data_IF_073315823600
#
_entry.id   IF_073315823600
#
_cell.length_a   1.000
_cell.length_b   1.000
_cell.length_c   1.000
_cell.angle_alpha   90.00
_cell.angle_beta   90.00
_cell.angle_gamma   90.00
#
_symmetry.space_group_name_H-M   'P 1'
#
loop_
_entity.id
_entity.type
_entity.pdbx_description
1 polymer ?
#
# COMPACT_ATOMS: atom_id res chain seq x y z
N UNK A 1 -17.95 43.10 30.80
CA UNK A 1 -17.10 41.75 31.11
C UNK A 1 -16.66 41.11 29.49
N UNK A 2 -14.96 41.15 29.34
CA UNK A 2 -14.40 40.99 28.07
C UNK A 2 -13.97 39.46 28.30
N UNK A 3 -14.76 38.74 26.56
CA UNK A 3 -14.61 37.04 26.57
C UNK A 3 -13.89 37.36 25.80
N UNK A 4 -12.88 36.32 26.61
CA UNK A 4 -11.07 36.06 26.26
C UNK A 4 -11.46 35.45 24.60
N UNK A 5 -10.48 35.56 23.38
CA UNK A 5 -10.25 35.85 22.44
C UNK A 5 -9.78 34.03 22.48
N UNK A 6 -10.25 33.15 22.51
CA UNK A 6 -9.41 31.90 21.80
C UNK A 6 -8.59 32.04 20.93
N UNK A 7 -7.22 32.34 21.49
CA UNK A 7 -5.95 32.12 20.63
C UNK A 7 -6.06 30.81 19.33
N UNK A 8 -6.23 31.49 17.92
CA UNK A 8 -5.98 30.16 17.06
C UNK A 8 -4.46 29.56 17.22
N UNK A 9 -4.07 28.04 17.28
CA UNK A 9 -3.21 27.58 17.31
C UNK A 9 -2.49 27.91 15.77
N UNK A 10 -1.23 28.21 15.69
CA UNK A 10 -0.42 28.42 14.94
C UNK A 10 0.24 26.98 13.97
N UNK A 11 -1.31 26.89 12.84
CA UNK A 11 -0.90 25.12 12.45
C UNK A 11 -0.24 25.38 11.41
N UNK A 12 1.11 25.02 11.94
CA UNK A 12 2.65 25.43 11.37
C UNK A 12 1.67 24.94 9.50
N UNK A 13 2.28 25.46 8.54
CA UNK A 13 1.61 24.75 7.04
C UNK A 13 1.75 22.95 6.67
N UNK A 14 2.96 22.58 7.37
CA UNK A 14 3.61 21.10 6.89
C UNK A 14 2.62 20.21 7.84
N UNK A 15 1.62 20.87 8.65
CA UNK A 15 0.54 20.36 9.74
C UNK A 15 -0.95 19.86 8.68
N UNK A 16 -1.11 20.92 8.39
CA UNK A 16 -2.61 21.03 7.48
C UNK A 16 -2.51 19.94 6.29
N UNK A 17 -1.57 19.72 5.70
CA UNK A 17 -1.52 18.89 4.62
C UNK A 17 -1.77 17.67 5.06
N UNK A 18 -0.61 17.05 5.96
CA UNK A 18 -0.54 15.61 7.04
C UNK A 18 -2.27 15.61 7.45
N UNK A 19 -2.43 16.82 8.13
CA UNK A 19 -3.99 16.82 8.58
C UNK A 19 -5.20 16.02 7.48
N UNK A 20 -5.12 16.78 6.34
CA UNK A 20 -6.05 16.57 5.69
C UNK A 20 -5.80 15.20 5.00
N UNK A 21 -4.96 14.62 4.56
CA UNK A 21 -4.17 13.09 4.63
C UNK A 21 -4.78 12.27 4.89
N UNK A 22 -4.92 12.69 6.31
CA UNK A 22 -4.96 11.52 7.18
C UNK A 22 -6.85 11.92 7.37
N UNK A 23 -7.39 12.94 7.52
CA UNK A 23 -8.46 13.05 7.81
C UNK A 23 -9.56 12.25 6.77
N UNK A 24 -8.95 12.41 5.22
CA UNK A 24 -9.17 11.83 4.13
C UNK A 24 -9.40 10.27 3.96
N UNK A 25 -8.03 9.64 4.84
CA UNK A 25 -8.24 8.65 4.90
C UNK A 25 -9.10 7.99 5.56
N UNK A 26 -9.66 8.28 7.00
CA UNK A 26 -10.34 8.50 7.81
C UNK A 26 -11.35 8.19 7.02
N UNK A 27 -11.84 8.60 5.96
CA UNK A 27 -13.23 9.20 5.41
C UNK A 27 -13.51 8.27 4.31
N UNK A 28 -11.82 7.56 3.70
CA UNK A 28 -12.20 6.19 2.78
C UNK A 28 -12.56 4.98 3.64
N UNK A 29 -12.11 5.13 4.48
CA UNK A 29 -11.50 3.60 5.44
C UNK A 29 -13.25 3.56 6.08
N UNK A 30 -14.18 4.61 6.37
CA UNK A 30 -15.35 4.34 7.00
C UNK A 30 -16.74 3.93 5.75
N UNK A 31 -16.49 4.61 4.42
CA UNK A 31 -17.36 4.94 3.72
C UNK A 31 -16.87 5.15 2.28
N UNK A 32 -15.80 4.28 2.20
CA UNK A 32 -15.10 4.24 0.94
C UNK A 32 -15.08 5.57 -0.15
N UNK A 33 -14.53 5.73 -0.91
CA UNK A 33 -13.80 6.56 -2.08
C UNK A 33 -15.19 7.57 -2.25
N UNK A 34 -16.51 7.51 -2.02
CA UNK A 34 -17.59 8.01 -2.38
C UNK A 34 -18.07 9.08 -0.78
N UNK A 35 -17.09 9.04 0.09
CA UNK A 35 -17.02 9.32 1.63
C UNK A 35 -15.79 10.52 1.35
N UNK A 36 -14.82 10.88 0.42
CA UNK A 36 -13.93 11.08 0.23
C UNK A 36 -14.74 12.77 -0.62
N UNK A 37 -13.80 13.94 0.19
CA UNK A 37 -14.54 15.63 -0.59
C UNK A 37 -13.93 16.55 0.34
N UNK A 38 -13.37 17.71 -0.25
CA UNK A 38 -12.48 18.94 0.48
C UNK A 38 -13.35 19.80 1.49
N UNK A 39 -14.72 19.56 1.39
CA UNK A 39 -15.63 19.89 2.06
C UNK A 39 -15.61 19.21 3.11
N UNK A 40 -15.95 18.30 3.35
CA UNK A 40 -15.87 17.26 4.41
C UNK A 40 -14.53 17.03 5.47
N UNK A 41 -13.25 16.86 4.51
CA UNK A 41 -12.03 16.97 4.89
C UNK A 41 -11.65 18.14 5.69
N UNK A 42 -12.01 19.28 5.28
CA UNK A 42 -11.88 20.83 5.70
C UNK A 42 -12.84 20.87 6.98
N UNK A 43 -14.14 20.11 7.09
CA UNK A 43 -14.99 20.16 8.28
C UNK A 43 -14.34 19.06 9.49
N UNK A 44 -13.50 18.21 9.02
CA UNK A 44 -13.34 17.21 10.04
C UNK A 44 -12.43 17.07 10.18
N UNK A 45 -11.40 18.62 10.19
CA UNK A 45 -10.05 18.96 10.56
C UNK A 45 -9.97 20.39 11.27
N UNK A 46 -11.51 21.22 11.27
CA UNK A 46 -11.73 22.17 11.80
C UNK A 46 -11.54 23.45 11.36
N UNK A 47 -10.90 23.00 9.54
CA UNK A 47 -10.82 24.38 8.66
C UNK A 47 -11.96 24.67 7.80
N UNK A 48 -11.51 25.60 6.78
CA UNK A 48 -12.40 25.98 5.52
C UNK A 48 -11.97 25.08 4.54
N UNK A 49 -12.82 25.22 3.37
CA UNK A 49 -12.68 24.36 2.38
C UNK A 49 -11.31 25.14 1.45
N UNK A 50 -11.26 26.56 0.87
CA UNK A 50 -10.53 27.92 0.72
C UNK A 50 -8.51 27.18 1.14
N UNK A 51 -8.73 27.28 2.85
CA UNK A 51 -7.72 26.68 3.25
C UNK A 51 -7.08 25.39 2.31
N UNK A 52 -7.44 24.55 2.27
CA UNK A 52 -7.62 23.13 1.54
C UNK A 52 -7.04 23.45 0.27
N UNK A 53 -7.80 24.20 -0.65
CA UNK A 53 -7.24 24.56 -2.11
C UNK A 53 -5.93 25.29 -1.87
N UNK A 54 -5.42 26.13 -0.85
CA UNK A 54 -4.28 26.45 -0.80
C UNK A 54 -3.10 25.12 -0.84
N UNK A 55 -3.49 24.08 -0.83
CA UNK A 55 -2.25 22.83 -0.79
C UNK A 55 -2.69 21.82 -1.28
N UNK A 56 -4.19 22.01 -2.36
CA UNK A 56 -4.72 20.52 -3.30
C UNK A 56 -5.49 21.07 -3.90
N UNK A 57 -4.69 21.19 -5.48
CA UNK A 57 -5.41 22.01 -6.31
C UNK A 57 -6.53 21.70 -6.87
N UNK A 58 -6.70 20.21 -6.43
CA UNK A 58 -8.42 19.31 -6.60
C UNK A 58 -8.70 18.42 -5.30
N UNK A 59 -9.91 17.85 -5.96
CA UNK A 59 -9.89 17.28 -4.90
C UNK A 59 -9.06 15.67 -5.52
N UNK A 60 -8.42 15.18 -6.80
CA UNK A 60 -7.52 13.87 -7.33
C UNK A 60 -6.51 14.12 -6.57
N UNK A 61 -5.80 15.89 -6.31
CA UNK A 61 -4.40 15.86 -5.85
C UNK A 61 -4.72 15.90 -4.48
N UNK A 62 -5.12 15.95 -4.02
CA UNK A 62 -5.85 15.76 -2.39
C UNK A 62 -5.67 13.65 -2.35
N UNK A 63 -6.60 13.35 -3.25
CA UNK A 63 -6.64 12.12 -3.71
C UNK A 63 -5.27 11.05 -3.70
N UNK A 64 -4.36 11.41 -4.99
CA UNK A 64 -2.96 11.25 -4.55
C UNK A 64 -1.91 11.16 -3.69
N UNK A 65 -2.41 12.17 -3.50
CA UNK A 65 -1.74 12.12 -1.44
C UNK A 65 -2.08 11.00 -1.07
N UNK A 66 -3.40 10.73 -0.69
CA UNK A 66 -4.05 9.90 -0.10
C UNK A 66 -3.52 8.41 -0.46
N UNK A 67 -3.53 8.05 -1.59
CA UNK A 67 -3.04 6.87 -2.38
C UNK A 67 -1.64 6.46 -2.08
N UNK A 68 -0.91 7.86 -1.98
CA UNK A 68 0.72 7.43 -1.81
C UNK A 68 1.20 6.92 -0.77
N UNK A 69 0.43 8.15 0.78
CA UNK A 69 0.12 7.43 2.00
C UNK A 69 0.21 6.28 2.16
N UNK A 70 -1.21 5.80 1.84
CA UNK A 70 -1.37 4.64 1.75
C UNK A 70 -0.44 3.28 0.96
N UNK A 71 0.18 3.58 -0.32
CA UNK A 71 1.04 2.62 -0.62
C UNK A 71 2.39 2.86 -0.04
N UNK A 72 3.06 3.96 1.00
CA UNK A 72 4.02 4.05 2.09
C UNK A 72 3.86 2.95 2.68
N UNK A 73 2.41 3.15 3.61
CA UNK A 73 1.84 2.31 4.70
C UNK A 73 2.10 0.90 4.53
N UNK A 74 1.75 0.54 3.31
CA UNK A 74 1.66 -1.33 2.62
C UNK A 74 3.18 -0.86 2.71
N UNK A 75 4.01 -0.51 2.02
CA UNK A 75 5.76 -0.94 1.98
C UNK A 75 6.16 -0.87 3.40
N UNK A 76 5.77 -0.06 4.10
CA UNK A 76 6.64 -0.36 5.86
C UNK A 76 5.70 -1.53 6.66
N UNK A 77 4.83 -2.32 6.14
CA UNK A 77 4.12 -3.06 6.73
C UNK A 77 4.89 -4.58 6.12
N UNK A 78 5.07 -4.47 4.87
CA UNK A 78 6.33 -5.53 4.19
C UNK A 78 7.62 -5.18 4.78
N UNK A 79 8.19 -4.49 4.78
CA UNK A 79 9.14 -3.94 5.28
C UNK A 79 9.67 -4.52 7.16
N UNK A 80 8.21 -4.20 7.92
CA UNK A 80 8.11 -4.51 9.24
C UNK A 80 7.76 -6.16 9.43
N UNK A 81 7.07 -6.91 8.31
CA UNK A 81 7.19 -8.29 8.41
C UNK A 81 8.79 -9.20 8.61
N UNK A 82 9.10 -8.30 6.96
CA UNK A 82 10.25 -9.08 6.63
C UNK A 82 11.73 -9.06 8.07
N UNK A 83 11.51 -8.07 9.10
CA UNK A 83 12.25 -7.84 10.21
C UNK A 83 12.15 -8.54 11.76
N UNK A 84 10.72 -9.27 11.37
CA UNK A 84 10.36 -10.17 12.51
C UNK A 84 10.63 -11.51 12.54
N UNK A 85 10.99 -11.40 10.99
CA UNK A 85 11.85 -12.93 10.87
C UNK A 85 13.22 -13.38 11.53
N UNK A 86 13.25 -14.59 12.22
CA UNK A 86 14.30 -15.38 12.90
C UNK A 86 15.21 -15.81 11.54
N UNK A 87 16.50 -14.89 11.37
CA UNK A 87 17.27 -15.57 10.87
C UNK A 87 17.66 -16.96 10.76
N UNK A 88 17.87 -17.74 9.39
CA UNK A 88 17.89 -19.01 9.50
C UNK A 88 19.09 -19.23 8.91
N UNK A 89 19.74 -20.44 9.24
CA UNK A 89 21.04 -21.08 8.72
C UNK A 89 21.76 -21.24 7.22
N UNK A 90 20.51 -22.05 6.56
CA UNK A 90 19.94 -21.77 5.21
C UNK A 90 19.56 -20.45 4.71
N UNK A 91 20.71 -19.66 3.70
CA UNK A 91 20.47 -19.10 3.18
C UNK A 91 19.37 -18.67 2.24
N UNK A 92 19.35 -20.03 1.39
CA UNK A 92 17.89 -19.90 0.57
C UNK A 92 16.78 -20.06 0.94
N UNK A 93 16.42 -20.82 1.89
CA UNK A 93 14.93 -20.63 3.01
C UNK A 93 15.05 -19.67 3.67
N UNK A 94 15.91 -18.47 4.00
CA UNK A 94 15.52 -17.54 4.54
C UNK A 94 14.91 -16.48 3.01
N UNK A 95 15.56 -16.65 2.73
CA UNK A 95 15.17 -15.39 1.45
C UNK A 95 14.32 -15.93 1.13
N UNK A 96 13.58 -17.73 1.15
CA UNK A 96 11.88 -17.78 0.47
C UNK A 96 11.11 -17.02 1.58
N UNK A 97 11.72 -17.60 2.79
CA UNK A 97 10.71 -17.05 3.63
C UNK A 97 10.14 -15.30 3.47
N UNK A 98 11.47 -14.78 3.58
CA UNK A 98 11.72 -13.06 3.57
C UNK A 98 10.47 -13.03 1.78
N UNK A 99 10.59 -13.20 0.88
CA UNK A 99 9.43 -13.03 -0.09
C UNK A 99 8.07 -13.24 0.35
N UNK A 100 7.95 -14.70 0.70
CA UNK A 100 6.79 -15.09 1.53
C UNK A 100 5.90 -13.80 2.28
N UNK A 101 7.25 -13.42 3.28
CA UNK A 101 6.28 -12.40 4.89
C UNK A 101 6.23 -11.12 3.24
N UNK A 102 6.54 -10.98 2.70
CA UNK A 102 6.01 -9.53 2.06
C UNK A 102 5.07 -9.72 1.32
N UNK A 103 4.72 -10.86 0.50
CA UNK A 103 3.32 -11.73 -0.15
C UNK A 103 2.25 -10.97 0.97
N UNK A 104 2.35 -11.88 2.06
CA UNK A 104 1.65 -12.19 3.08
C UNK A 104 1.08 -10.67 3.91
N UNK A 105 2.16 -10.13 3.83
CA UNK A 105 2.21 -8.59 4.75
C UNK A 105 1.00 -7.48 3.36
N UNK A 106 1.07 -8.12 2.32
CA UNK A 106 0.47 -7.01 1.08
C UNK A 106 -0.61 -7.95 1.38
N UNK A 107 -1.27 -8.75 1.41
CA UNK A 107 -2.46 -9.57 1.10
C UNK A 107 -2.93 -9.61 2.48
N UNK A 108 -2.38 -9.32 4.00
CA UNK A 108 -3.11 -8.92 4.87
C UNK A 108 -3.34 -7.70 5.19
N UNK A 109 -3.00 -6.67 4.22
CA UNK A 109 -3.14 -5.23 4.06
C UNK A 109 -4.81 -5.14 3.80
N UNK A 110 -4.77 -5.96 1.84
CA UNK A 110 -5.98 -5.81 1.70
C UNK A 110 -6.97 -6.60 2.15
N UNK A 111 -6.62 -7.37 3.03
CA UNK A 111 -7.98 -8.13 3.86
C UNK A 111 -8.69 -7.14 4.76
N UNK A 112 -7.24 -6.62 6.28
CA UNK A 112 -7.62 -5.17 7.05
C UNK A 112 -8.41 -4.15 6.80
N UNK A 113 -7.72 -3.60 4.92
CA UNK A 113 -7.76 -2.43 5.07
C UNK A 113 -8.69 -2.06 3.71
N UNK A 114 -9.55 -3.15 2.91
CA UNK A 114 -10.15 -3.41 2.27
C UNK A 114 -10.66 -2.28 1.12
N UNK A 115 -11.16 -0.96 1.54
CA UNK A 115 -11.28 0.66 1.30
C UNK A 115 -10.37 1.33 0.95
N UNK A 116 -9.09 1.25 1.66
CA UNK A 116 -7.96 1.91 1.45
C UNK A 116 -6.94 1.25 0.50
N UNK A 117 -7.22 -0.02 0.40
CA UNK A 117 -6.73 -0.98 -0.90
C UNK A 117 -7.21 -0.82 -2.07
N UNK A 118 -8.62 -0.56 -2.36
CA UNK A 118 -9.56 -0.16 -3.26
C UNK A 118 -8.34 1.68 -4.15
N UNK A 119 -8.71 2.25 -3.36
CA UNK A 119 -7.92 3.73 -3.68
C UNK A 119 -6.36 3.53 -3.57
N UNK A 120 -5.10 2.65 -2.87
CA UNK A 120 -3.92 2.84 -2.46
C UNK A 120 -3.44 3.19 -4.44
N UNK A 121 -3.97 2.22 -5.39
CA UNK A 121 -3.36 2.35 -7.10
C UNK A 121 -4.80 2.46 -7.96
N UNK A 122 -5.57 3.69 -7.34
CA UNK A 122 -6.02 4.61 -8.48
C UNK A 122 -5.26 4.94 -9.37
N UNK A 123 -5.28 4.78 -10.58
CA UNK A 123 -4.63 5.55 -11.84
C UNK A 123 -4.88 7.12 -11.55
N UNK A 124 -3.74 7.77 -11.50
CA UNK A 124 -4.13 9.78 -11.31
C UNK A 124 -3.37 10.37 -12.52
N UNK A 125 -3.65 10.66 -13.59
CA UNK A 125 -3.57 10.99 -15.13
C UNK A 125 -1.80 11.97 -15.20
N UNK A 126 -1.44 12.28 -13.86
CA UNK A 126 -0.15 12.79 -13.84
C UNK A 126 1.15 11.80 -12.94
N UNK A 127 0.99 10.61 -12.38
CA UNK A 127 1.42 9.35 -12.27
C UNK A 127 2.15 8.66 -13.26
N UNK A 128 3.74 8.81 -12.98
CA UNK A 128 3.79 7.69 -14.13
C UNK A 128 3.77 6.04 -13.39
N UNK A 129 3.55 4.99 -14.04
CA UNK A 129 3.63 4.00 -13.82
C UNK A 129 4.59 3.52 -12.49
N UNK A 130 5.81 4.28 -12.73
CA UNK A 130 7.30 3.63 -11.82
C UNK A 130 6.65 4.22 -10.65
N UNK A 131 5.68 5.33 -10.33
CA UNK A 131 5.55 5.42 -8.97
C UNK A 131 4.29 4.54 -8.14
N UNK A 132 4.12 4.15 -8.61
CA UNK A 132 3.17 3.12 -8.31
C UNK A 132 3.70 2.07 -7.18
N UNK A 133 3.52 2.72 -6.20
CA UNK A 133 4.01 1.72 -4.59
C UNK A 133 5.40 1.46 -4.84
N UNK A 134 6.49 2.51 -5.15
CA UNK A 134 7.84 2.56 -5.32
C UNK A 134 8.47 1.74 -4.40
N UNK A 135 8.04 1.90 -2.95
CA UNK A 135 8.61 0.77 -1.82
C UNK A 135 8.60 -0.79 -1.88
N UNK A 136 7.31 -0.65 -2.15
CA UNK A 136 6.91 -2.38 -2.32
C UNK A 136 7.44 -2.66 -3.68
N UNK A 137 7.78 -2.14 -4.67
CA UNK A 137 8.04 -2.49 -6.09
C UNK A 137 9.55 -2.63 -5.69
N UNK A 138 10.31 -1.80 -5.10
CA UNK A 138 11.68 -2.23 -4.54
C UNK A 138 12.13 -3.25 -3.64
N UNK A 139 11.12 -3.46 -3.11
CA UNK A 139 11.63 -4.77 -2.09
C UNK A 139 11.27 -6.28 -2.66
N UNK A 140 9.66 -6.06 -4.12
CA UNK A 140 9.85 -7.09 -4.71
C UNK A 140 11.41 -7.41 -5.34
N UNK A 141 11.59 -6.31 -6.19
CA UNK A 141 12.92 -6.47 -7.23
C UNK A 141 14.16 -7.04 -6.39
N UNK A 142 14.06 -6.44 -5.47
CA UNK A 142 15.41 -6.69 -4.25
C UNK A 142 15.63 -8.66 -4.55
N UNK A 143 13.99 -8.08 -3.80
CA UNK A 143 14.04 -10.22 -3.44
C UNK A 143 14.35 -11.10 -4.65
N UNK A 144 13.97 -10.55 -6.14
CA UNK A 144 13.96 -11.42 -7.00
C UNK A 144 15.66 -11.54 -7.37
N UNK A 145 16.33 -10.06 -7.23
CA UNK A 145 17.77 -10.18 -7.35
C UNK A 145 18.61 -10.56 -6.31
N UNK A 146 17.75 -11.12 -5.67
CA UNK A 146 18.59 -12.01 -4.27
C UNK A 146 18.56 -12.97 -4.69
N UNK A 147 17.63 -13.66 -5.25
CA UNK A 147 17.27 -15.37 -5.52
C UNK A 147 17.83 -15.56 -6.95
N UNK A 148 17.83 -14.49 -7.88
CA UNK A 148 19.25 -14.39 -9.20
C UNK A 148 20.80 -15.26 -8.61
N UNK A 149 21.12 -13.77 -7.74
CA UNK A 149 22.31 -13.98 -7.40
C UNK A 149 23.02 -15.35 -6.21
N UNK A 150 21.78 -16.06 -5.88
CA UNK A 150 22.00 -17.01 -5.13
C UNK A 150 21.84 -18.77 -6.15
N UNK A 151 22.13 -18.20 -7.37
CA UNK A 151 21.26 -19.40 -8.39
C UNK A 151 19.88 -19.99 -8.26
N UNK A 152 18.99 -19.56 -7.55
CA UNK A 152 17.44 -19.92 -7.73
C UNK A 152 16.52 -19.28 -8.39
N UNK A 153 16.52 -18.42 -9.57
CA UNK A 153 15.99 -18.01 -10.82
C UNK A 153 17.13 -17.97 -11.45
N UNK A 154 16.41 -17.86 -12.88
CA UNK A 154 17.36 -18.13 -13.94
C UNK A 154 17.74 -16.46 -13.85
N UNK A 155 19.23 -15.44 -14.33
CA UNK A 155 19.09 -14.42 -14.86
C UNK A 155 18.26 -14.10 -15.92
N UNK A 156 17.59 -14.18 -16.89
CA UNK A 156 16.20 -14.36 -18.01
C UNK A 156 15.11 -14.10 -17.71
N UNK A 157 15.06 -14.63 -15.90
CA UNK A 157 13.49 -14.20 -15.71
C UNK A 157 13.85 -12.60 -14.60
N UNK A 158 15.06 -11.92 -15.10
CA UNK A 158 14.89 -10.78 -13.94
C UNK A 158 13.68 -9.67 -14.28
N UNK A 159 13.42 -9.30 -15.34
CA UNK A 159 12.52 -8.58 -15.90
C UNK A 159 11.09 -9.04 -15.55
N UNK A 160 10.88 -10.35 -16.04
CA UNK A 160 9.23 -10.35 -15.66
C UNK A 160 8.70 -11.25 -14.73
N UNK A 161 9.86 -11.74 -13.70
CA UNK A 161 9.62 -12.76 -12.65
C UNK A 161 9.11 -11.51 -11.25
N UNK A 162 8.88 -10.47 -11.27
CA UNK A 162 8.45 -9.38 -10.45
C UNK A 162 7.36 -9.38 -10.23
N UNK A 163 7.50 -8.66 -12.18
CA UNK A 163 5.63 -8.81 -12.63
C UNK A 163 5.01 -9.93 -12.64
N UNK A 164 5.38 -11.13 -12.68
CA UNK A 164 4.07 -12.48 -12.33
C UNK A 164 3.95 -12.24 -10.74
N UNK A 165 4.98 -12.38 -10.09
CA UNK A 165 4.94 -12.35 -8.71
C UNK A 165 3.95 -11.18 -8.10
N UNK A 166 4.07 -10.23 -9.08
CA UNK A 166 3.17 -8.96 -8.31
C UNK A 166 1.92 -8.87 -8.78
N UNK A 167 1.43 -9.38 -10.07
CA UNK A 167 0.11 -9.65 -10.50
C UNK A 167 -0.74 -10.57 -10.31
N UNK A 168 -0.07 -11.86 -9.64
CA UNK A 168 -0.74 -12.98 -8.94
C UNK A 168 -1.21 -12.52 -7.22
N UNK A 169 -0.02 -11.69 -6.93
CA UNK A 169 -0.72 -11.20 -5.27
C UNK A 169 -1.57 -10.21 -5.68
N UNK A 170 -0.86 -9.30 -6.22
CA UNK A 170 -1.81 -8.30 -6.35
C UNK A 170 -3.32 -8.77 -6.80
N UNK A 171 -3.48 -9.39 -7.97
CA UNK A 171 -5.09 -10.18 -8.42
C UNK A 171 -5.61 -10.81 -7.10
N UNK A 172 -4.86 -11.67 -6.32
CA UNK A 172 -5.88 -12.32 -4.92
C UNK A 172 -6.19 -11.41 -4.32
N UNK A 173 -5.08 -10.38 -3.66
CA UNK A 173 -5.73 -9.04 -2.44
C UNK A 173 -6.78 -8.19 -3.16
N UNK A 174 -7.05 -8.30 -4.47
CA UNK A 174 -8.02 -7.12 -5.27
C UNK A 174 -9.41 -8.25 -4.97
N UNK A 175 -9.05 -9.21 -5.27
CA UNK A 175 -10.45 -10.16 -5.26
C UNK A 175 -11.22 -10.12 -3.53
N UNK A 176 -9.71 -10.40 -2.38
CA UNK A 176 -10.31 -10.39 -1.14
C UNK A 176 -10.85 -8.96 -0.52
N UNK A 177 -10.19 -7.62 -0.98
CA UNK A 177 -10.61 -6.32 -0.76
C UNK A 177 -12.18 -6.41 -1.09
N UNK A 178 -12.02 -6.86 -2.73
CA UNK A 178 -13.66 -6.34 -3.36
C UNK A 178 -14.53 -7.55 -2.49
N UNK A 179 -14.22 -8.29 -1.54
CA UNK A 179 -14.82 -9.78 -0.65
C UNK A 179 -15.66 -10.43 -2.26
N UNK A 180 -14.75 -11.05 -3.17
CA UNK A 180 -15.25 -12.09 -4.15
C UNK A 180 -14.25 -13.27 -3.58
N UNK A 181 -14.02 -13.61 -2.36
CA UNK A 181 -13.65 -15.04 -2.00
C UNK A 181 -14.40 -14.56 -0.79
N UNK A 182 -14.97 -15.88 -0.36
CA UNK A 182 -15.03 -15.95 1.18
C UNK A 182 -13.79 -15.81 2.06
N UNK A 183 -14.08 -15.31 3.64
CA UNK A 183 -13.24 -15.38 4.54
C UNK A 183 -12.64 -16.80 4.58
N UNK A 184 -13.79 -17.58 4.55
CA UNK A 184 -13.06 -18.87 4.79
C UNK A 184 -12.45 -19.78 4.29
N UNK A 185 -12.21 -19.26 2.98
CA UNK A 185 -11.61 -19.74 1.63
C UNK A 185 -10.44 -19.04 1.89
N UNK A 186 -9.94 -17.99 1.68
CA UNK A 186 -8.69 -16.84 1.90
C UNK A 186 -7.29 -17.79 2.33
N UNK A 187 -7.18 -18.51 3.06
CA UNK A 187 -5.70 -19.42 3.57
C UNK A 187 -5.55 -20.47 2.01
N UNK A 188 -6.47 -20.92 1.80
CA UNK A 188 -6.26 -21.97 0.61
C UNK A 188 -5.84 -21.44 -0.25
N UNK A 189 -6.85 -20.07 -1.39
CA UNK A 189 -6.15 -18.76 -2.03
C UNK A 189 -4.58 -18.52 -1.68
N UNK A 190 -4.30 -18.22 -1.27
CA UNK A 190 -3.22 -17.47 -0.35
C UNK A 190 -2.04 -18.31 -0.81
N UNK A 191 -1.99 -19.98 -0.58
CA UNK A 191 -1.09 -20.73 -0.47
C UNK A 191 -0.75 -21.23 -1.73
N UNK A 192 -2.02 -21.39 -2.75
CA UNK A 192 -1.87 -21.72 -4.12
C UNK A 192 -1.41 -20.88 -5.06
N UNK A 193 -1.56 -19.15 -4.58
CA UNK A 193 -1.16 -18.20 -5.43
C UNK A 193 0.62 -18.22 -4.52
N UNK A 194 1.00 -18.23 -3.52
CA UNK A 194 2.19 -18.11 -3.69
C UNK A 194 2.75 -19.20 -3.41
N UNK A 195 2.67 -20.54 -3.51
CA UNK A 195 3.17 -21.46 -4.20
C UNK A 195 3.17 -21.45 -5.96
N UNK A 196 2.16 -20.89 -6.65
CA UNK A 196 2.27 -21.08 -8.13
C UNK A 196 3.17 -19.95 -8.45
N UNK A 197 3.61 -18.54 -7.55
CA UNK A 197 4.83 -17.93 -7.72
C UNK A 197 5.76 -18.40 -7.74
N UNK A 198 6.13 -19.20 -7.21
CA UNK A 198 7.95 -19.63 -6.33
C UNK A 198 7.68 -20.99 -7.50
N UNK A 199 6.46 -21.67 -7.79
CA UNK A 199 6.95 -22.79 -9.08
C UNK A 199 7.42 -21.96 -10.29
N UNK A 200 6.62 -20.53 -10.68
CA UNK A 200 7.25 -19.69 -11.85
C UNK A 200 8.29 -19.49 -11.88
N UNK A 201 8.62 -18.79 -10.53
CA UNK A 201 10.00 -18.23 -10.07
C UNK A 201 11.36 -18.88 -10.17
N UNK A 202 11.54 -20.30 -9.47
CA UNK A 202 12.48 -21.27 -9.11
C UNK A 202 12.18 -22.43 -10.28
N UNK A 203 11.13 -22.55 -10.82
CA UNK A 203 10.56 -23.60 -12.37
C UNK A 203 11.96 -23.93 -13.08
N UNK A 204 11.88 -24.27 -13.66
CA UNK A 204 12.92 -24.64 -14.93
C UNK A 204 12.26 -24.23 -16.28
#
# INVERSE_FOLDING_TARGET
MLTPRRKGADYHHGDLKSAAVLAGRNLIETGGLPALGIRRVAEKIGVTAPALYRHFSSLDDLLCEISQSIRNELGGAMIARQNHLKKLRDQKKYEIAKFEAIGDAYIDFADQHPLLFQVAFIHHDNQKIAEFGEVSWLILTESIDRFISLGMTPKSKRESAPLIAWSAVHGLATLIANRAIEPSEVPFFRRSVMNGVQDALFGK
#
